data_IF_879067901726
#
_entry.id   IF_879067901726
#
_cell.length_a   1.000
_cell.length_b   1.000
_cell.length_c   1.000
_cell.angle_alpha   90.00
_cell.angle_beta   90.00
_cell.angle_gamma   90.00
#
_symmetry.space_group_name_H-M   'P 1'
#
loop_
_entity.id
_entity.type
_entity.pdbx_description
1 polymer ?
#
# COMPACT_ATOMS: atom_id res chain seq x y z
N UNK A 1 -10.16 -14.55 -3.04
CA UNK A 1 -10.89 -13.59 -3.56
C UNK A 1 -10.44 -12.16 -2.75
N UNK A 2 -10.68 -10.91 -3.75
CA UNK A 2 -10.29 -9.56 -3.79
C UNK A 2 -11.89 -8.96 -4.15
N UNK A 3 -11.81 -7.90 -3.24
CA UNK A 3 -12.87 -7.00 -3.15
C UNK A 3 -13.18 -5.69 -2.48
N UNK A 4 -13.66 -4.84 -2.83
CA UNK A 4 -14.01 -3.22 -2.24
C UNK A 4 -14.25 -2.95 -1.28
N UNK A 5 -14.04 -2.00 -0.61
CA UNK A 5 -14.21 -1.41 1.14
C UNK A 5 -15.43 -0.59 0.81
N UNK A 6 -16.33 -0.05 1.31
CA UNK A 6 -17.22 0.90 1.57
C UNK A 6 -17.02 1.68 2.87
N UNK A 7 -17.03 2.90 2.97
CA UNK A 7 -16.30 3.99 3.82
C UNK A 7 -16.62 3.68 5.55
N UNK A 8 -17.84 2.58 5.49
CA UNK A 8 -17.85 2.38 7.34
C UNK A 8 -17.57 1.01 7.27
N UNK A 9 -16.55 0.45 6.39
CA UNK A 9 -15.71 -0.50 6.56
C UNK A 9 -14.44 -0.43 6.74
N UNK A 10 -14.24 0.76 6.77
CA UNK A 10 -12.12 1.19 6.77
C UNK A 10 -11.67 0.83 8.15
N UNK A 11 -12.40 0.38 9.34
CA UNK A 11 -12.13 -0.09 10.58
C UNK A 11 -11.77 -1.38 10.13
N UNK A 12 -11.69 -2.13 9.19
CA UNK A 12 -11.04 -3.36 8.65
C UNK A 12 -9.77 -3.06 8.52
N UNK A 13 -9.32 -2.26 7.70
CA UNK A 13 -7.83 -1.76 7.48
C UNK A 13 -7.22 -1.03 8.68
N UNK A 14 -7.83 -0.68 9.29
CA UNK A 14 -7.14 0.11 10.78
C UNK A 14 -6.88 -1.14 11.61
N UNK A 15 -7.53 -2.29 11.86
CA UNK A 15 -7.61 -3.15 12.62
C UNK A 15 -6.43 -4.28 11.55
N UNK A 16 -6.26 -4.42 10.40
CA UNK A 16 -5.48 -5.55 9.88
C UNK A 16 -3.46 -4.81 9.65
N UNK A 17 -3.54 -3.23 9.66
CA UNK A 17 -2.45 -2.77 9.64
C UNK A 17 -1.89 -2.56 10.91
N UNK A 18 -2.50 -2.63 12.21
CA UNK A 18 -1.83 -3.20 13.48
C UNK A 18 -2.17 -4.24 13.82
N UNK A 19 -2.18 -5.21 13.01
CA UNK A 19 -1.88 -6.79 13.22
C UNK A 19 -0.04 -6.62 12.46
N UNK A 20 -0.05 -6.20 10.93
CA UNK A 20 0.47 -6.32 9.85
C UNK A 20 1.38 -5.43 9.92
N UNK A 21 1.61 -4.56 10.52
CA UNK A 21 2.52 -3.37 10.66
C UNK A 21 3.98 -4.13 11.76
N UNK A 22 3.76 -4.16 12.92
CA UNK A 22 4.65 -4.29 13.87
C UNK A 22 5.43 -5.51 13.26
N UNK A 23 4.88 -6.60 12.59
CA UNK A 23 5.58 -7.87 11.99
C UNK A 23 6.26 -7.46 10.74
N UNK A 24 6.03 -6.78 9.54
CA UNK A 24 6.70 -6.12 8.51
C UNK A 24 7.90 -5.35 8.65
N UNK A 25 7.63 -4.42 10.13
CA UNK A 25 8.68 -3.40 9.66
C UNK A 25 9.21 -3.24 11.54
N UNK A 26 9.54 -4.39 12.00
CA UNK A 26 10.17 -4.91 13.03
C UNK A 26 11.67 -4.00 13.08
N UNK A 27 12.16 -5.02 11.55
CA UNK A 27 14.15 -5.07 11.62
C UNK A 27 14.26 -3.47 10.55
N UNK A 28 13.25 -2.61 10.31
CA UNK A 28 13.51 -1.58 9.50
C UNK A 28 13.46 0.05 9.92
N UNK A 29 12.79 -0.09 11.10
CA UNK A 29 12.01 0.91 11.54
C UNK A 29 12.36 0.63 13.33
N UNK A 30 12.36 1.80 14.24
CA UNK A 30 11.69 1.37 15.75
C UNK A 30 10.26 1.19 15.90
N UNK A 31 10.20 0.46 16.85
CA UNK A 31 8.72 0.36 17.59
C UNK A 31 7.87 1.89 17.58
N UNK A 32 8.67 2.72 18.16
CA UNK A 32 8.48 4.42 18.25
C UNK A 32 7.78 4.57 17.11
N UNK A 33 8.81 4.44 15.85
CA UNK A 33 8.33 4.87 14.46
C UNK A 33 7.06 4.33 13.83
N UNK A 34 7.25 2.71 14.34
CA UNK A 34 5.33 2.33 13.87
C UNK A 34 4.56 2.55 14.40
N UNK A 35 4.37 2.81 15.60
CA UNK A 35 3.62 3.43 16.39
C UNK A 35 3.15 4.59 15.97
N UNK A 36 3.90 5.70 15.57
CA UNK A 36 3.46 7.22 15.09
C UNK A 36 3.23 6.78 14.01
N UNK A 37 3.54 5.93 12.90
CA UNK A 37 3.13 6.16 11.68
C UNK A 37 1.19 5.30 11.57
N UNK A 38 1.46 4.49 12.32
CA UNK A 38 -0.11 4.01 12.47
C UNK A 38 -0.92 4.56 13.25
N UNK A 39 -0.71 5.27 13.84
CA UNK A 39 -1.24 6.46 14.22
C UNK A 39 -1.63 7.78 13.76
N UNK A 40 -0.65 7.69 12.49
CA UNK A 40 -0.78 8.98 11.55
C UNK A 40 -1.48 8.49 10.32
N UNK A 41 -1.51 7.33 9.72
CA UNK A 41 -1.72 7.07 8.14
C UNK A 41 -2.78 6.06 8.68
N UNK A 42 -3.25 5.11 9.65
CA UNK A 42 -4.23 4.42 9.73
C UNK A 42 -5.28 4.47 10.90
N UNK A 43 -5.49 5.86 11.66
CA UNK A 43 -6.64 5.97 12.34
C UNK A 43 -7.70 6.21 11.77
N UNK A 44 -9.11 5.77 12.24
CA UNK A 44 -10.20 5.62 11.67
C UNK A 44 -10.33 7.03 10.82
N UNK A 45 -10.38 8.78 11.56
CA UNK A 45 -10.72 9.93 10.50
C UNK A 45 -9.60 9.74 9.13
N UNK A 46 -7.90 9.54 9.63
CA UNK A 46 -7.63 9.75 8.49
C UNK A 46 -8.04 8.88 7.20
N UNK A 47 -7.72 7.58 7.91
CA UNK A 47 -8.85 6.51 6.39
C UNK A 47 -9.69 7.01 5.94
N UNK A 48 -11.09 7.90 6.53
CA UNK A 48 -11.93 8.61 6.20
C UNK A 48 -11.60 9.63 5.38
N UNK A 49 -10.51 10.58 5.40
CA UNK A 49 -10.21 11.23 5.29
C UNK A 49 -9.43 10.62 3.40
N UNK A 50 -8.84 9.91 3.63
CA UNK A 50 -8.11 9.35 2.12
C UNK A 50 -9.60 8.93 1.11
N UNK A 51 -10.00 7.88 1.68
CA UNK A 51 -11.29 7.77 0.94
C UNK A 51 -12.57 9.02 0.46
N UNK A 52 -13.00 9.95 1.33
CA UNK A 52 -13.73 11.04 0.94
C UNK A 52 -12.69 11.77 -0.22
N UNK A 53 -11.13 11.88 -0.28
CA UNK A 53 -10.07 12.13 -1.31
C UNK A 53 -9.87 11.09 -2.26
N UNK A 54 -10.74 10.63 -2.65
CA UNK A 54 -11.00 9.26 -3.63
C UNK A 54 -9.72 8.15 -3.69
N UNK A 55 -9.18 8.05 -2.40
CA UNK A 55 -8.70 7.11 -2.47
C UNK A 55 -9.33 5.40 -2.51
N UNK A 56 -9.07 4.00 -3.25
CA UNK A 56 -10.00 3.07 -3.02
C UNK A 56 -8.99 1.95 -1.95
N UNK A 57 -9.96 1.21 -1.61
CA UNK A 57 -9.58 0.07 -0.38
C UNK A 57 -10.23 -0.84 -0.88
N UNK A 58 -9.24 -1.92 -1.31
CA UNK A 58 -8.97 -3.72 -1.49
C UNK A 58 -8.71 -4.16 0.07
N UNK A 59 -9.37 -5.46 -0.12
CA UNK A 59 -9.25 -6.61 0.60
C UNK A 59 -9.23 -7.89 -0.08
N UNK A 60 -7.83 -8.79 0.33
CA UNK A 60 -7.71 -10.26 -0.46
C UNK A 60 -8.19 -11.16 0.71
N UNK A 61 -9.36 -12.14 0.12
CA UNK A 61 -9.37 -12.82 1.48
C UNK A 61 -8.82 -14.66 0.91
N UNK A 62 -8.83 -15.08 1.64
CA UNK A 62 -8.33 -16.54 1.80
C UNK A 62 -9.16 -17.57 2.58
N UNK A 63 -9.52 -18.64 2.54
CA UNK A 63 -9.89 -19.80 3.86
C UNK A 63 -10.88 -18.38 4.61
N UNK A 64 -11.82 -18.13 4.05
CA UNK A 64 -12.48 -17.49 5.24
C UNK A 64 -11.67 -16.39 5.91
N UNK A 65 -10.20 -16.37 5.95
CA UNK A 65 -9.66 -15.12 6.48
C UNK A 65 -9.24 -13.61 5.72
N UNK A 66 -9.04 -12.77 6.31
CA UNK A 66 -8.27 -11.38 4.98
C UNK A 66 -6.96 -11.51 5.82
N UNK A 67 -6.38 -11.61 4.41
CA UNK A 67 -4.92 -11.74 4.63
C UNK A 67 -4.16 -10.53 4.20
N UNK A 68 -4.46 -9.36 3.32
CA UNK A 68 -4.27 -8.45 3.08
C UNK A 68 -4.92 -7.39 2.43
N UNK A 69 -4.18 -6.22 2.71
CA UNK A 69 -5.05 -5.40 1.99
C UNK A 69 -4.32 -4.35 1.01
N UNK A 70 -5.13 -3.65 0.07
CA UNK A 70 -4.12 -2.41 -0.46
C UNK A 70 -4.87 -1.21 -0.72
N UNK A 71 -4.39 0.16 -0.61
CA UNK A 71 -5.37 1.26 -1.46
C UNK A 71 -4.62 2.14 -2.46
N UNK A 72 -5.49 2.25 -3.36
CA UNK A 72 -4.65 3.15 -4.54
C UNK A 72 -5.78 4.45 -4.97
N UNK A 73 -5.35 5.12 -5.68
CA UNK A 73 -6.15 6.21 -6.36
C UNK A 73 -5.64 6.11 -7.40
N UNK A 74 -7.14 6.73 -8.73
CA UNK A 74 -6.94 6.90 -9.74
C UNK A 74 -6.50 8.23 -10.30
N UNK A 75 -5.59 8.35 -11.13
CA UNK A 75 -5.25 10.22 -11.29
C UNK A 75 -5.27 10.42 -12.43
N UNK A 76 -6.48 10.53 -13.15
CA UNK A 76 -6.77 10.27 -14.58
C UNK A 76 -5.92 11.56 -15.41
N UNK A 77 -5.73 12.38 -14.75
CA UNK A 77 -4.97 13.93 -15.33
C UNK A 77 -3.20 13.30 -15.61
N UNK A 78 -2.85 12.39 -14.79
CA UNK A 78 -1.50 11.58 -15.48
C UNK A 78 -1.60 10.72 -15.96
N UNK A 79 -2.68 10.00 -16.07
CA UNK A 79 -2.95 9.00 -16.65
C UNK A 79 -1.80 7.88 -16.06
N UNK A 80 -2.09 7.59 -14.77
CA UNK A 80 -1.72 6.85 -13.57
C UNK A 80 -2.56 6.14 -13.01
N UNK A 81 -2.42 5.13 -11.95
CA UNK A 81 -2.66 4.60 -10.60
C UNK A 81 -1.46 5.18 -9.69
N UNK A 82 -1.90 5.42 -8.59
CA UNK A 82 -1.11 5.70 -7.37
C UNK A 82 -1.33 4.21 -6.42
N UNK A 83 -0.46 3.68 -6.26
CA UNK A 83 -0.62 2.70 -5.19
C UNK A 83 -0.19 3.51 -4.08
N UNK A 84 -1.18 3.21 -2.68
CA UNK A 84 -0.38 4.16 -1.22
C UNK A 84 -0.46 3.13 -0.35
N UNK A 85 -0.89 1.85 -0.59
CA UNK A 85 -1.15 0.89 0.20
C UNK A 85 -1.04 -0.54 -0.27
N UNK A 86 0.08 -1.44 0.12
CA UNK A 86 0.06 -2.74 -0.55
C UNK A 86 0.79 -3.73 0.91
N UNK A 87 -0.26 -4.67 1.63
CA UNK A 87 0.32 -5.18 2.37
C UNK A 87 -0.73 -6.90 2.65
N UNK A 88 0.82 -7.53 2.86
CA UNK A 88 -0.10 -8.73 3.08
C UNK A 88 0.63 -9.40 4.07
N UNK A 89 -0.14 -10.20 5.13
CA UNK A 89 -0.07 -10.75 6.50
C UNK A 89 1.53 -11.92 6.47
N UNK A 90 2.51 -11.27 6.92
CA UNK A 90 3.79 -12.25 6.78
C UNK A 90 3.67 -13.93 7.15
N UNK A 91 2.36 -13.84 8.06
CA UNK A 91 2.42 -15.42 7.78
C UNK A 91 1.84 -16.51 6.96
N UNK A 92 1.45 -15.15 6.08
CA UNK A 92 0.26 -15.30 4.83
C UNK A 92 1.21 -15.54 3.51
N UNK A 93 2.90 -15.39 3.59
CA UNK A 93 2.98 -15.10 2.73
C UNK A 93 3.69 -15.52 1.65
N UNK A 94 3.37 -16.71 1.69
CA UNK A 94 3.98 -17.56 0.23
C UNK A 94 2.98 -18.12 -0.48
N UNK A 95 1.66 -17.21 -1.18
CA UNK A 95 0.72 -17.51 -2.23
C UNK A 95 0.82 -16.33 -3.20
N UNK A 96 1.53 -15.75 -3.05
CA UNK A 96 1.11 -14.47 -3.89
C UNK A 96 0.52 -13.62 -4.23
N UNK A 97 -0.09 -13.45 -2.95
CA UNK A 97 -1.34 -12.79 -2.68
C UNK A 97 -0.76 -11.03 -2.63
N UNK A 98 0.48 -10.52 -2.97
CA UNK A 98 0.20 -9.12 -3.46
C UNK A 98 0.80 -9.27 -4.43
N UNK A 99 1.34 -9.80 -5.39
CA UNK A 99 1.03 -9.84 -6.51
C UNK A 99 -0.50 -10.09 -7.11
N UNK A 100 -1.28 -10.70 -6.51
CA UNK A 100 -2.93 -10.52 -6.87
C UNK A 100 -3.44 -9.59 -6.66
N UNK A 101 -2.96 -8.85 -5.16
CA UNK A 101 -3.52 -7.29 -5.46
C UNK A 101 -2.89 -6.67 -6.30
N UNK A 102 -1.76 -6.39 -6.97
CA UNK A 102 -1.23 -5.65 -7.68
C UNK A 102 -1.73 -5.91 -9.02
N UNK A 103 -2.12 -7.11 -9.36
CA UNK A 103 -2.38 -7.23 -10.98
C UNK A 103 -4.01 -7.13 -11.28
N UNK A 104 -4.54 -7.37 -9.96
CA UNK A 104 -5.90 -6.65 -10.15
C UNK A 104 -5.80 -5.05 -10.13
N UNK A 105 -5.10 -4.71 -9.53
CA UNK A 105 -4.84 -2.52 -9.93
C UNK A 105 -4.48 -2.79 -11.00
N UNK A 106 -3.66 -3.19 -11.67
CA UNK A 106 -3.35 -3.20 -12.58
C UNK A 106 -4.37 -3.00 -14.04
N UNK A 107 -5.32 -4.26 -13.81
CA UNK A 107 -6.25 -4.31 -14.75
C UNK A 107 -7.63 -3.07 -14.48
N UNK A 108 -7.64 -3.00 -13.18
CA UNK A 108 -8.40 -1.58 -13.17
C UNK A 108 -7.75 -0.38 -13.99
N UNK A 109 -6.68 -0.46 -13.84
CA UNK A 109 -6.19 0.95 -14.60
C UNK A 109 -6.24 0.78 -16.21
N UNK A 110 -5.95 -0.51 -16.33
CA UNK A 110 -6.18 -0.69 -17.83
C UNK A 110 -7.14 -0.35 -18.45
N UNK A 111 -8.55 -1.22 -17.78
CA UNK A 111 -9.31 -0.94 -17.81
C UNK A 111 -10.14 0.87 -18.03
N UNK A 112 -9.56 1.47 -17.31
CA UNK A 112 -9.90 2.98 -17.99
C UNK A 112 -8.78 3.67 -18.24
N UNK A 113 -7.78 2.42 -19.14
CA UNK A 113 -7.00 3.31 -20.21
C UNK A 113 -5.84 4.16 -19.32
N UNK A 114 -5.26 3.93 -18.06
CA UNK A 114 -4.65 4.68 -17.96
C UNK A 114 -3.36 3.64 -18.14
N UNK A 115 -1.90 4.82 -18.44
CA UNK A 115 -0.54 3.99 -18.64
C UNK A 115 0.28 3.80 -17.53
N UNK A 116 0.20 3.82 -16.27
CA UNK A 116 1.29 3.83 -15.42
C UNK A 116 1.10 3.29 -14.09
N UNK A 117 1.18 2.78 -13.23
CA UNK A 117 1.34 2.12 -11.57
C UNK A 117 2.44 2.88 -11.13
N UNK A 118 2.36 3.90 -10.22
CA UNK A 118 3.23 4.56 -9.65
C UNK A 118 3.16 4.02 -7.77
N UNK A 119 4.52 3.87 -6.96
CA UNK A 119 4.19 4.09 -5.70
C UNK A 119 5.36 4.73 -5.29
N UNK A 120 5.25 4.66 -3.62
CA UNK A 120 6.58 5.03 -3.05
C UNK A 120 6.56 3.48 -1.58
N UNK A 121 7.54 3.55 -1.58
CA UNK A 121 8.49 2.52 -0.68
C UNK A 121 9.53 2.59 -0.18
N UNK A 122 10.07 2.16 0.78
CA UNK A 122 10.63 2.68 1.37
C UNK A 122 12.40 1.79 1.23
N UNK A 123 13.51 2.62 1.59
CA UNK A 123 14.56 1.85 0.41
C UNK A 123 15.19 1.06 0.92
N UNK A 124 14.71 0.71 2.25
CA UNK A 124 15.61 -0.46 2.71
C UNK A 124 14.38 -1.38 2.79
N UNK A 125 13.27 -1.47 2.40
CA UNK A 125 12.44 -2.53 2.40
C UNK A 125 12.62 -3.21 1.36
N UNK A 126 12.57 -4.73 1.85
CA UNK A 126 12.72 -5.87 0.92
C UNK A 126 12.05 -5.69 -0.32
N UNK A 127 10.89 -5.26 0.02
CA UNK A 127 9.40 -4.92 -1.16
C UNK A 127 10.13 -4.24 -2.74
N UNK A 128 10.94 -3.55 -2.62
CA UNK A 128 11.53 -3.05 -3.37
C UNK A 128 11.70 -3.84 -4.49
N UNK A 129 12.63 -5.44 -3.73
CA UNK A 129 12.87 -6.06 -4.67
C UNK A 129 11.80 -6.73 -5.36
N UNK A 130 11.14 -7.12 -4.80
CA UNK A 130 9.53 -7.80 -5.50
C UNK A 130 9.22 -6.34 -6.52
N UNK A 131 9.10 -5.20 -5.99
CA UNK A 131 8.30 -4.26 -7.49
C UNK A 131 9.68 -4.26 -8.68
N UNK A 132 10.91 -4.52 -7.93
CA UNK A 132 11.59 -4.75 -9.41
C UNK A 132 11.45 -5.88 -10.13
N UNK A 133 11.62 -7.35 -9.66
CA UNK A 133 11.02 -8.54 -10.11
C UNK A 133 9.92 -8.00 -11.42
N UNK A 134 8.84 -7.44 -10.38
CA UNK A 134 7.31 -7.36 -11.36
C UNK A 134 7.72 -5.96 -12.72
N UNK A 135 8.67 -5.04 -13.03
CA UNK A 135 9.51 -4.44 -13.70
C UNK A 135 9.25 -3.01 -13.46
N UNK A 136 8.97 -2.71 -11.81
CA UNK A 136 8.94 -1.15 -11.80
C UNK A 136 10.39 -1.08 -11.46
N UNK A 137 10.54 0.09 -12.07
CA UNK A 137 11.98 0.78 -12.01
C UNK A 137 11.68 2.13 -11.25
N UNK A 138 13.38 2.53 -10.29
CA UNK A 138 13.03 3.76 -9.42
C UNK A 138 13.22 4.49 -10.35
N UNK A 139 12.51 5.90 -10.10
CA UNK A 139 12.43 6.89 -11.00
C UNK A 139 12.70 8.23 -10.37
N UNK A 140 13.02 8.16 -8.66
CA UNK A 140 13.78 9.00 -7.88
C UNK A 140 13.94 8.43 -6.29
N UNK A 141 14.88 9.42 -5.67
CA UNK A 141 15.01 9.16 -4.42
C UNK A 141 14.22 10.43 -3.25
N UNK A 142 13.55 9.92 -2.26
CA UNK A 142 12.85 10.79 -1.42
C UNK A 142 13.42 11.10 -0.08
N UNK A 143 13.52 12.30 0.21
CA UNK A 143 13.74 12.28 1.98
C UNK A 143 12.61 12.74 2.47
N UNK A 144 11.49 12.46 3.15
CA UNK A 144 10.38 13.12 3.48
C UNK A 144 10.71 13.54 5.08
N UNK A 145 10.25 14.74 5.97
CA UNK A 145 10.46 14.94 6.93
C UNK A 145 8.74 14.58 7.59
N UNK A 146 8.33 13.26 8.11
CA UNK A 146 6.82 13.39 8.60
C UNK A 146 6.52 13.55 10.23
N UNK A 147 7.78 14.63 10.64
CA UNK A 147 7.24 14.89 11.89
C UNK A 147 7.55 13.90 12.83
N UNK A 148 7.39 14.01 14.28
CA UNK A 148 7.60 13.41 15.52
C UNK A 148 9.39 13.25 15.61
N UNK A 149 10.60 14.05 15.03
CA UNK A 149 11.89 13.32 14.43
C UNK A 149 11.64 12.46 13.25
N UNK A 150 10.66 12.02 12.59
CA UNK A 150 10.69 10.69 11.90
C UNK A 150 10.93 11.36 10.18
N UNK A 151 11.41 9.90 9.75
CA UNK A 151 11.77 10.58 8.31
C UNK A 151 11.42 9.62 7.01
N UNK A 152 10.40 9.66 5.99
CA UNK A 152 10.53 8.79 5.24
C UNK A 152 11.80 8.71 4.36
N UNK A 153 12.20 7.51 3.97
CA UNK A 153 13.08 7.75 3.18
C UNK A 153 13.29 6.67 1.70
N UNK A 154 12.36 7.14 0.42
CA UNK A 154 11.58 6.18 -0.39
C UNK A 154 12.30 6.24 -1.57
N UNK A 155 12.01 5.01 -2.43
CA UNK A 155 12.42 5.71 -3.43
C UNK A 155 10.86 5.30 -4.07
N UNK A 156 10.46 6.85 -5.10
CA UNK A 156 9.12 6.18 -5.93
C UNK A 156 9.59 5.48 -7.46
N UNK A 157 8.96 4.55 -7.25
CA UNK A 157 8.67 3.77 -8.14
C UNK A 157 7.36 3.74 -9.16
N UNK A 158 8.03 3.17 -10.72
CA UNK A 158 7.21 3.28 -11.66
C UNK A 158 7.08 2.19 -12.65
N UNK A 159 5.66 1.71 -12.89
CA UNK A 159 5.20 0.41 -13.66
C UNK A 159 4.77 0.72 -14.75
N UNK A 160 4.80 0.55 -16.36
CA UNK A 160 4.11 1.03 -17.27
C UNK A 160 3.05 -0.08 -17.50
N UNK A 161 1.80 0.10 -17.29
CA UNK A 161 0.71 -1.22 -17.35
C UNK A 161 -0.43 -1.07 -18.59
#
# INVERSE_FOLDING_TARGET
>A
MIYGLARNELGLIHKMAHEIWPICFKDMISQQQIKYMLEWMYNPHQLEKNFDKGHEFIVIKENEENIGFASYEIKKEKSCVRLHKLYVNPKQHHRGSGRRLLAHICSLGREQNLNTLDLFVNRTNPAVHFYNKLGFKIMESIDLDIGGGFFMNDYRMKLKI
#
